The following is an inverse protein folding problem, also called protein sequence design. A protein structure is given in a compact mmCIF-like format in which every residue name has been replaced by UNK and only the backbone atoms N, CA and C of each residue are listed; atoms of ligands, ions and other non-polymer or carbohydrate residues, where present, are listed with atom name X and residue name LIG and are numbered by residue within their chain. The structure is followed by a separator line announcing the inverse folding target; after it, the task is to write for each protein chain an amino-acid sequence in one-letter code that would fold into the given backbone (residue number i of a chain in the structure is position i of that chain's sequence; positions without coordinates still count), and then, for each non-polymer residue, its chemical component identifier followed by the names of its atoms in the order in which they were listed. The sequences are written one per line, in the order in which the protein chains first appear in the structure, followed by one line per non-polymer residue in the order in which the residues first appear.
data_IF_276165682023
#
_entry.id   IF_276165682023
#
_cell.length_a   1.000
_cell.length_b   1.000
_cell.length_c   1.000
_cell.angle_alpha   90.00
_cell.angle_beta   90.00
_cell.angle_gamma   90.00
#
_symmetry.space_group_name_H-M   'P 1'
#
loop_
_entity.id
_entity.type
_entity.pdbx_description
1 polymer ?
#
# COMPACT_ATOMS: atom_id res chain seq x y z
N UNK A 1 -43.67 34.24 44.46
CA UNK A 1 -43.56 33.97 43.04
C UNK A 1 -42.31 33.13 42.59
N UNK A 2 -42.08 31.90 43.05
CA UNK A 2 -41.37 30.60 42.88
C UNK A 2 -41.76 29.56 41.78
N UNK A 3 -41.07 29.22 40.82
CA UNK A 3 -41.98 28.70 39.83
C UNK A 3 -40.32 27.85 39.61
N UNK A 4 -40.07 26.60 39.93
CA UNK A 4 -38.92 25.74 39.82
C UNK A 4 -39.31 24.89 38.43
N UNK A 5 -38.75 24.55 37.32
CA UNK A 5 -39.23 23.66 36.22
C UNK A 5 -37.95 22.40 36.46
N UNK A 6 -39.50 21.34 36.77
CA UNK A 6 -39.11 19.72 36.89
C UNK A 6 -38.63 19.59 35.29
N UNK A 7 -37.15 18.66 35.30
CA UNK A 7 -36.72 18.50 33.94
C UNK A 7 -37.16 16.53 34.19
N UNK A 8 -37.94 15.89 33.15
CA UNK A 8 -37.97 14.95 33.40
C UNK A 8 -37.19 13.98 32.61
N UNK A 9 -36.58 13.42 33.13
CA UNK A 9 -35.01 12.53 32.57
C UNK A 9 -36.11 11.11 31.95
N UNK A 10 -35.22 10.97 30.82
CA UNK A 10 -36.02 9.96 29.92
C UNK A 10 -35.55 8.53 30.46
N UNK A 11 -36.26 7.53 30.69
CA UNK A 11 -35.89 5.96 30.72
C UNK A 11 -35.52 5.32 29.80
N UNK A 12 -34.05 4.92 30.14
CA UNK A 12 -33.33 4.07 29.50
C UNK A 12 -33.88 2.79 29.44
N UNK A 13 -34.10 1.82 28.43
CA UNK A 13 -34.67 0.66 28.69
C UNK A 13 -32.73 -0.35 28.19
N UNK A 14 -33.34 -0.19 29.46
CA UNK A 14 -31.99 -2.39 29.28
C UNK A 14 -32.90 -3.07 28.84
N UNK A 15 -32.35 -3.57 27.55
CA UNK A 15 -33.05 -5.17 27.01
C UNK A 15 -31.72 -6.22 27.48
N UNK A 16 -32.13 -6.69 28.41
CA UNK A 16 -31.41 -7.94 28.78
C UNK A 16 -31.86 -9.38 28.29
N UNK A 17 -30.06 -9.54 27.94
CA UNK A 17 -30.04 -11.25 27.06
C UNK A 17 -29.88 -12.03 28.06
N UNK A 18 -31.22 -13.03 28.50
CA UNK A 18 -31.10 -13.96 29.55
C UNK A 18 -30.23 -15.18 28.92
N UNK A 19 -29.19 -15.31 28.99
CA UNK A 19 -29.10 -16.80 28.51
C UNK A 19 -29.04 -18.15 30.07
N UNK A 20 -30.17 -18.83 30.00
CA UNK A 20 -30.08 -20.15 30.34
C UNK A 20 -29.00 -20.39 30.64
N UNK A 21 -28.43 -20.70 32.13
CA UNK A 21 -27.75 -21.69 32.14
C UNK A 21 -28.13 -22.45 32.84
N UNK A 22 -28.54 -24.20 31.96
CA UNK A 22 -28.23 -24.86 32.81
C UNK A 22 -27.04 -25.98 32.99
N UNK A 23 -26.60 -25.56 34.59
CA UNK A 23 -25.36 -26.55 34.86
C UNK A 23 -26.31 -27.58 34.79
N UNK A 24 -25.82 -29.09 35.13
CA UNK A 24 -25.51 -29.77 36.20
C UNK A 24 -24.34 -30.91 35.42
N UNK A 25 -23.63 -31.23 36.14
CA UNK A 25 -22.52 -31.87 36.51
C UNK A 25 -22.67 -33.45 36.65
N UNK A 26 -22.42 -34.39 35.80
CA UNK A 26 -22.03 -35.60 35.77
C UNK A 26 -20.26 -36.11 35.43
N UNK A 27 -20.05 -36.36 35.68
CA UNK A 27 -18.38 -37.29 35.92
C UNK A 27 -19.03 -38.91 35.13
N UNK A 28 -18.02 -39.15 34.49
CA UNK A 28 -18.07 -40.87 33.76
C UNK A 28 -16.74 -40.88 34.16
N UNK A 29 -16.84 -42.53 34.51
CA UNK A 29 -16.23 -43.82 35.11
C UNK A 29 -15.86 -44.45 34.08
N UNK A 30 -14.98 -44.97 34.02
CA UNK A 30 -14.69 -46.08 32.90
C UNK A 30 -14.99 -47.37 32.80
N UNK A 31 -15.01 -48.19 31.53
CA UNK A 31 -15.06 -49.26 31.58
C UNK A 31 -16.52 -49.94 31.56
N UNK A 32 -16.89 -51.05 30.80
CA UNK A 32 -16.13 -51.70 29.50
C UNK A 32 -17.18 -52.23 28.72
N UNK A 33 -17.02 -53.11 27.56
CA UNK A 33 -17.66 -54.66 26.76
C UNK A 33 -19.00 -54.21 25.69
N UNK A 34 -18.75 -54.28 24.26
CA UNK A 34 -18.74 -55.32 23.67
C UNK A 34 -20.27 -54.91 23.15
N UNK A 35 -20.12 -54.84 21.62
CA UNK A 35 -20.91 -55.73 20.52
C UNK A 35 -22.67 -55.88 20.26
N UNK A 36 -22.73 -54.77 19.26
CA UNK A 36 -23.87 -55.67 18.33
C UNK A 36 -24.18 -54.57 17.11
N UNK A 37 -23.91 -55.32 16.20
CA UNK A 37 -24.23 -54.73 14.87
C UNK A 37 -25.17 -54.30 14.11
N UNK A 38 -25.06 -53.57 13.02
CA UNK A 38 -25.77 -53.84 12.03
C UNK A 38 -27.41 -53.34 11.78
N UNK A 39 -27.46 -52.67 10.77
CA UNK A 39 -28.89 -52.03 10.12
C UNK A 39 -29.62 -50.88 10.75
N UNK A 40 -29.06 -49.74 9.68
CA UNK A 40 -30.66 -49.27 9.17
C UNK A 40 -30.39 -47.86 8.22
N UNK A 41 -29.76 -48.44 6.66
CA UNK A 41 -29.61 -47.03 5.67
C UNK A 41 -31.00 -46.31 5.54
N UNK A 42 -31.19 -45.11 5.80
CA UNK A 42 -32.07 -44.65 5.35
C UNK A 42 -31.67 -43.70 4.53
N UNK A 43 -31.78 -43.65 3.30
CA UNK A 43 -31.64 -42.94 2.12
C UNK A 43 -32.43 -42.07 2.49
N UNK A 44 -31.99 -40.10 2.33
CA UNK A 44 -32.58 -39.13 2.22
C UNK A 44 -31.86 -38.59 0.99
N UNK A 45 -32.62 -38.46 -0.01
CA UNK A 45 -33.44 -37.99 -1.29
C UNK A 45 -32.57 -36.11 -1.56
N UNK A 46 -31.32 -36.09 -1.74
CA UNK A 46 -31.33 -34.30 -2.11
C UNK A 46 -32.13 -34.22 -3.11
N UNK A 47 -32.94 -32.95 -3.01
CA UNK A 47 -33.37 -31.87 -4.31
C UNK A 47 -32.25 -30.98 -4.90
N UNK A 48 -32.36 -31.42 -6.49
CA UNK A 48 -32.08 -30.76 -7.53
C UNK A 48 -30.56 -29.66 -6.96
N UNK A 49 -29.43 -29.57 -7.69
CA UNK A 49 -28.53 -28.49 -8.19
C UNK A 49 -28.97 -28.66 -9.38
N UNK A 50 -29.80 -27.14 -9.20
CA UNK A 50 -29.84 -25.79 -10.41
C UNK A 50 -28.15 -25.08 -10.64
N UNK A 51 -27.67 -25.38 -11.76
CA UNK A 51 -26.36 -25.31 -12.29
C UNK A 51 -26.07 -23.57 -11.93
N UNK A 52 -25.20 -23.37 -11.17
CA UNK A 52 -24.32 -22.01 -10.85
C UNK A 52 -23.68 -21.91 -12.20
N UNK A 53 -23.68 -21.03 -12.85
CA UNK A 53 -23.17 -20.04 -13.93
C UNK A 53 -22.10 -19.65 -13.23
N UNK A 54 -20.82 -20.34 -14.13
CA UNK A 54 -19.34 -19.71 -13.56
C UNK A 54 -19.28 -18.18 -13.83
N UNK A 55 -19.07 -17.54 -13.17
CA UNK A 55 -18.74 -16.12 -13.23
C UNK A 55 -17.22 -16.09 -13.47
N UNK A 56 -16.72 -16.38 -14.81
CA UNK A 56 -15.28 -16.12 -15.30
C UNK A 56 -15.47 -14.54 -14.68
N UNK A 57 -14.27 -14.41 -14.12
CA UNK A 57 -13.71 -12.73 -13.09
C UNK A 57 -12.46 -12.40 -14.90
N UNK A 58 -12.90 -12.20 -15.71
CA UNK A 58 -12.13 -11.40 -16.80
C UNK A 58 -11.04 -10.28 -16.07
N UNK A 59 -9.82 -10.69 -15.35
CA UNK A 59 -8.40 -9.73 -15.10
C UNK A 59 -8.35 -8.82 -16.26
N UNK A 60 -8.81 -7.73 -15.93
CA UNK A 60 -8.25 -6.49 -16.92
C UNK A 60 -6.79 -6.41 -17.03
N UNK A 61 -6.00 -6.87 -18.11
CA UNK A 61 -4.47 -6.91 -18.30
C UNK A 61 -4.54 -5.44 -18.44
N UNK A 62 -3.31 -4.98 -17.19
CA UNK A 62 -2.82 -3.82 -16.68
C UNK A 62 -1.89 -2.98 -17.75
N UNK A 63 -1.94 -2.50 -18.77
CA UNK A 63 -1.33 -1.68 -19.91
C UNK A 63 -0.08 -0.61 -19.49
N UNK A 64 0.59 -0.97 -18.17
CA UNK A 64 1.85 0.09 -17.77
C UNK A 64 2.92 -0.07 -17.47
N UNK A 65 3.82 -0.76 -17.99
CA UNK A 65 5.44 -0.79 -18.07
C UNK A 65 6.22 0.10 -18.32
N UNK A 66 6.79 1.05 -17.02
CA UNK A 66 8.01 2.52 -17.47
C UNK A 66 8.51 2.02 -16.54
N UNK A 67 10.00 1.32 -16.70
CA UNK A 67 11.01 1.37 -15.47
C UNK A 67 11.76 2.78 -15.19
N UNK A 68 12.00 3.25 -14.33
CA UNK A 68 12.95 4.24 -14.01
C UNK A 68 14.47 3.88 -13.49
N UNK A 69 15.71 4.82 -14.22
CA UNK A 69 16.79 4.58 -13.88
C UNK A 69 17.45 5.81 -13.19
N UNK A 70 18.05 5.35 -11.73
CA UNK A 70 18.44 6.61 -11.14
C UNK A 70 18.52 6.49 -9.57
N UNK A 71 19.52 5.82 -9.15
CA UNK A 71 20.73 6.04 -8.03
C UNK A 71 20.04 6.41 -6.82
N UNK A 72 18.86 6.62 -6.38
CA UNK A 72 18.68 7.14 -4.95
C UNK A 72 17.59 5.29 -4.64
N UNK A 73 17.66 4.86 -3.29
CA UNK A 73 16.99 3.83 -3.43
C UNK A 73 15.39 4.89 -2.62
N UNK A 74 14.93 5.28 -3.96
CA UNK A 74 13.52 5.68 -4.06
C UNK A 74 12.50 4.44 -3.24
N UNK A 75 12.77 4.41 -1.46
CA UNK A 75 11.42 3.65 -1.44
C UNK A 75 10.58 3.97 -1.65
N UNK A 76 9.66 3.89 -2.59
CA UNK A 76 8.44 3.91 -3.05
C UNK A 76 7.35 3.25 -1.50
N UNK A 77 7.06 4.52 -0.36
CA UNK A 77 6.28 3.59 0.61
C UNK A 77 5.25 3.06 -0.30
N UNK A 78 5.50 1.65 -0.74
CA UNK A 78 4.31 0.66 -2.16
C UNK A 78 2.86 0.54 -1.26
N UNK A 79 2.24 1.53 -0.93
CA UNK A 79 1.23 1.68 -0.55
C UNK A 79 0.22 0.72 -1.96
N UNK A 80 0.22 -0.59 -1.77
CA UNK A 80 -0.89 -1.22 -3.06
C UNK A 80 -2.14 -1.27 -2.41
N UNK A 81 -3.27 -1.15 -3.08
CA UNK A 81 -4.31 -1.77 -2.57
C UNK A 81 -4.49 -4.01 -2.15
N UNK A 82 -4.48 -3.87 -1.01
CA UNK A 82 -4.33 -5.26 -0.74
C UNK A 82 -5.92 -5.86 -1.95
N UNK A 83 -6.14 -4.97 -2.52
CA UNK A 83 -7.99 -5.87 -3.36
C UNK A 83 -7.69 -5.89 -4.93
N UNK A 84 -6.67 -4.28 -5.48
CA UNK A 84 -6.43 -4.53 -6.87
C UNK A 84 -5.33 -4.47 -7.16
N UNK A 85 -4.55 -3.90 -5.98
CA UNK A 85 -2.73 -3.99 -6.33
C UNK A 85 -2.46 -2.67 -6.99
N UNK A 86 -3.27 -2.30 -7.16
CA UNK A 86 -3.04 -0.74 -8.16
C UNK A 86 -2.26 0.37 -7.02
N UNK A 87 -1.16 0.81 -7.19
CA UNK A 87 -0.67 1.94 -7.18
C UNK A 87 -1.32 3.35 -7.07
N UNK A 88 -1.34 3.78 -5.65
CA UNK A 88 -2.09 5.22 -6.20
C UNK A 88 -1.80 6.57 -4.66
N UNK A 89 -2.00 7.47 -5.22
CA UNK A 89 -1.99 8.30 -4.19
C UNK A 89 -2.17 7.98 -2.55
N UNK A 90 -1.21 8.38 -1.65
CA UNK A 90 -1.49 8.35 -0.18
C UNK A 90 -3.17 8.93 0.14
N UNK A 91 -3.78 9.99 -0.74
CA UNK A 91 -4.69 10.32 -0.53
C UNK A 91 -6.46 9.70 -0.86
N UNK A 92 -5.78 8.93 -2.09
CA UNK A 92 -6.44 8.32 -2.53
C UNK A 92 -6.50 6.59 -1.73
N UNK A 93 -5.85 6.36 -0.97
CA UNK A 93 -5.50 5.12 -0.11
C UNK A 93 -6.30 5.30 1.40
N UNK A 94 -6.61 4.38 2.04
CA UNK A 94 -6.93 4.20 3.34
C UNK A 94 -5.62 3.17 3.98
N UNK A 95 -5.57 3.35 5.10
CA UNK A 95 -4.66 2.72 6.03
C UNK A 95 -5.43 1.81 6.91
N UNK A 96 -5.81 1.01 7.35
CA UNK A 96 -6.58 0.46 8.70
C UNK A 96 -5.74 -0.69 9.37
N UNK A 97 -5.39 0.28 10.49
CA UNK A 97 -5.10 -0.38 11.53
C UNK A 97 -5.93 -0.90 12.71
N UNK A 98 -6.83 -0.31 12.76
CA UNK A 98 -8.01 -0.98 14.07
C UNK A 98 -8.55 -2.20 13.67
N UNK A 99 -8.81 -3.25 14.44
CA UNK A 99 -9.02 -4.89 14.13
C UNK A 99 -10.54 -4.35 13.36
N UNK A 100 -11.37 -3.52 14.19
CA UNK A 100 -12.90 -3.63 13.98
C UNK A 100 -12.81 -2.98 11.94
N UNK A 101 -12.50 -1.81 11.79
CA UNK A 101 -12.15 -1.59 10.71
C UNK A 101 -11.92 -2.48 9.14
N UNK A 102 -10.53 -3.01 9.59
CA UNK A 102 -10.06 -4.30 8.92
C UNK A 102 -11.17 -5.70 8.83
N UNK A 103 -11.58 -5.78 9.67
CA UNK A 103 -12.48 -6.83 9.79
C UNK A 103 -13.96 -6.42 8.90
N UNK A 104 -14.71 -4.99 9.03
CA UNK A 104 -15.34 -4.62 8.09
C UNK A 104 -15.79 -4.36 6.80
N UNK A 105 -14.11 -4.24 6.40
CA UNK A 105 -13.43 -4.16 4.81
C UNK A 105 -13.50 -5.50 3.94
N UNK A 106 -12.99 -6.71 5.15
CA UNK A 106 -12.86 -8.19 5.12
C UNK A 106 -13.81 -8.54 4.60
N UNK A 107 -15.16 -8.28 6.13
CA UNK A 107 -16.45 -8.71 5.63
C UNK A 107 -16.97 -8.15 4.33
N UNK A 108 -17.07 -6.97 3.97
CA UNK A 108 -17.29 -6.68 2.53
C UNK A 108 -17.01 -7.14 1.69
N UNK A 109 -15.67 -7.81 2.00
CA UNK A 109 -14.79 -8.30 0.37
C UNK A 109 -15.37 -9.59 -0.06
N UNK A 110 -15.30 -10.37 1.43
CA UNK A 110 -16.14 -11.68 1.39
C UNK A 110 -17.47 -11.89 0.96
N UNK A 111 -18.57 -10.75 1.05
CA UNK A 111 -19.54 -10.74 0.83
C UNK A 111 -19.91 -10.50 -0.24
N UNK A 112 -18.99 -10.01 -1.27
CA UNK A 112 -18.86 -9.20 -3.11
C UNK A 112 -18.15 -10.64 -3.20
N UNK A 113 -17.73 -11.96 -3.10
CA UNK A 113 -17.16 -12.79 -3.21
C UNK A 113 -15.65 -12.33 -3.75
N UNK A 114 -15.43 -10.99 -3.86
CA UNK A 114 -13.81 -10.85 -3.67
C UNK A 114 -12.22 -11.43 -2.68
N UNK A 115 -12.49 -12.31 -1.76
CA UNK A 115 -11.99 -13.27 -0.74
C UNK A 115 -12.87 -14.47 -0.31
N UNK A 116 -11.94 -15.29 0.39
CA UNK A 116 -12.66 -16.38 1.09
C UNK A 116 -12.29 -16.08 2.07
N UNK A 117 -12.82 -16.63 3.48
CA UNK A 117 -12.82 -16.62 4.96
C UNK A 117 -11.01 -16.73 5.17
N UNK A 118 -10.69 -18.53 4.63
CA UNK A 118 -9.48 -18.93 4.52
C UNK A 118 -8.23 -17.67 4.28
N UNK A 119 -8.24 -16.90 3.29
CA UNK A 119 -7.54 -15.89 3.03
C UNK A 119 -7.65 -14.91 3.84
N UNK A 120 -8.93 -14.46 4.70
CA UNK A 120 -9.47 -13.55 5.14
C UNK A 120 -8.46 -13.30 6.70
N UNK A 121 -8.41 -14.33 7.43
CA UNK A 121 -7.88 -14.55 8.06
C UNK A 121 -5.96 -14.41 8.64
N UNK A 122 -5.80 -14.76 7.20
CA UNK A 122 -4.10 -14.03 6.91
C UNK A 122 -4.38 -12.61 7.12
N UNK A 123 -5.05 -12.25 6.07
CA UNK A 123 -4.80 -10.55 6.26
C UNK A 123 -5.51 -10.31 7.22
N UNK A 124 -6.10 -10.80 8.47
CA UNK A 124 -6.70 -10.10 9.44
C UNK A 124 -5.85 -10.04 10.34
N UNK A 125 -4.21 -10.96 10.68
CA UNK A 125 -3.40 -11.07 10.84
C UNK A 125 -2.30 -9.99 10.76
N UNK A 126 -2.54 -9.04 9.86
CA UNK A 126 -1.76 -8.16 9.15
C UNK A 126 -1.45 -6.88 10.17
N UNK A 127 -0.70 -6.58 10.51
CA UNK A 127 -0.49 -5.02 11.57
C UNK A 127 -1.14 -3.98 10.87
N UNK A 128 -1.10 -3.55 9.81
CA UNK A 128 -1.86 -2.71 8.56
C UNK A 128 -2.31 -3.28 7.31
N UNK A 129 -3.16 -2.51 7.06
CA UNK A 129 -4.15 -3.01 5.15
C UNK A 129 -3.96 -1.70 4.92
N UNK A 130 -3.35 -1.55 3.47
CA UNK A 130 -3.96 -0.68 2.46
C UNK A 130 -4.86 -1.12 2.01
N UNK A 131 -6.09 -0.07 1.49
CA UNK A 131 -6.84 -0.12 0.61
C UNK A 131 -7.32 1.24 -0.08
N UNK A 132 -7.80 0.89 -1.32
CA UNK A 132 -8.15 2.47 -2.07
C UNK A 132 -9.49 2.91 -1.88
N UNK A 133 -9.41 3.62 -1.73
CA UNK A 133 -10.88 4.47 -1.35
C UNK A 133 -11.93 3.80 -2.08
N UNK A 134 -12.01 3.44 -3.71
CA UNK A 134 -12.80 2.72 -4.12
C UNK A 134 -13.11 1.31 -3.50
N UNK A 135 -12.25 0.41 -3.29
CA UNK A 135 -12.68 -0.56 -2.60
C UNK A 135 -13.58 -0.92 -0.69
N UNK A 136 -12.86 0.25 -0.53
CA UNK A 136 -13.26 0.44 0.92
C UNK A 136 -14.92 1.01 0.70
N UNK A 137 -15.45 1.49 -0.13
CA UNK A 137 -16.32 2.04 -0.69
C UNK A 137 -17.56 0.37 -1.31
N UNK A 138 -17.05 -0.12 -2.28
CA UNK A 138 -17.63 -1.08 -2.82
C UNK A 138 -18.22 -2.25 -1.54
N UNK A 139 -16.41 -2.61 -0.56
CA UNK A 139 -17.06 -3.30 0.84
C UNK A 139 -17.90 -3.05 1.63
N UNK A 140 -18.59 -1.45 1.53
CA UNK A 140 -19.21 -1.51 2.18
C UNK A 140 -20.37 -0.87 1.76
N UNK A 141 -20.62 -1.34 0.67
CA UNK A 141 -21.91 -1.40 -0.57
C UNK A 141 -22.49 -2.37 -0.30
N UNK A 142 -21.49 -3.80 0.13
CA UNK A 142 -21.96 -5.31 -0.53
C UNK A 142 -22.40 -5.64 1.06
N UNK A 143 -21.90 -4.95 2.00
CA UNK A 143 -22.43 -5.31 3.44
C UNK A 143 -24.22 -4.47 3.31
N UNK A 144 -24.24 -3.05 3.16
CA UNK A 144 -25.25 -2.15 2.98
C UNK A 144 -27.12 -2.98 2.09
N UNK A 145 -26.27 -3.67 1.01
CA UNK A 145 -26.99 -4.72 0.48
C UNK A 145 -27.14 -6.08 0.85
N UNK A 146 -26.13 -6.84 2.15
CA UNK A 146 -26.55 -7.91 2.62
C UNK A 146 -27.82 -7.57 3.54
N UNK A 147 -27.15 -6.53 4.00
CA UNK A 147 -28.15 -5.96 5.23
C UNK A 147 -29.67 -5.40 4.67
N UNK A 148 -29.87 -5.20 3.40
CA UNK A 148 -30.89 -4.85 2.62
C UNK A 148 -31.31 -2.80 3.20
N UNK A 149 -30.05 -2.41 3.51
CA UNK A 149 -30.39 -0.75 3.93
C UNK A 149 -29.54 0.20 2.80
N UNK A 150 -30.05 1.60 3.36
CA UNK A 150 -29.72 2.33 2.47
C UNK A 150 -28.58 3.47 2.95
N UNK A 151 -28.86 3.47 4.16
CA UNK A 151 -27.99 4.03 5.03
C UNK A 151 -27.82 3.67 6.26
N UNK A 152 -27.05 4.10 7.20
CA UNK A 152 -27.15 3.51 8.62
C UNK A 152 -27.62 3.74 9.59
N UNK A 153 -28.62 4.66 9.46
CA UNK A 153 -29.87 5.07 10.64
C UNK A 153 -30.88 4.05 10.36
N UNK A 154 -31.11 3.57 9.17
CA UNK A 154 -32.09 1.74 8.73
C UNK A 154 -31.56 0.83 9.62
N UNK A 155 -30.16 0.99 10.24
CA UNK A 155 -29.28 -0.58 10.94
C UNK A 155 -30.30 -0.43 11.78
N UNK A 156 -31.12 0.20 12.96
CA UNK A 156 -32.15 -0.15 13.62
C UNK A 156 -33.56 -0.65 13.27
N UNK A 157 -33.67 -0.44 12.29
CA UNK A 157 -35.20 -1.10 11.73
C UNK A 157 -34.49 -2.32 10.85
N UNK A 158 -33.47 -2.65 10.28
CA UNK A 158 -32.88 -3.54 9.55
C UNK A 158 -33.43 -5.26 10.02
N UNK A 159 -34.18 -5.78 9.44
CA UNK A 159 -34.46 -7.27 9.59
C UNK A 159 -33.52 -8.13 10.30
N UNK A 160 -33.95 -9.05 11.40
CA UNK A 160 -32.48 -9.82 12.37
C UNK A 160 -32.45 -10.95 11.71
N UNK A 161 -32.79 -11.33 10.84
CA UNK A 161 -32.42 -12.28 9.52
C UNK A 161 -31.11 -12.11 8.91
N UNK A 162 -31.61 -10.74 8.77
CA UNK A 162 -30.18 -10.06 7.39
C UNK A 162 -28.77 -9.25 8.61
N UNK A 163 -29.07 -8.98 9.42
CA UNK A 163 -28.17 -8.88 10.54
C UNK A 163 -27.40 -10.20 11.24
N UNK A 164 -28.37 -11.39 11.25
CA UNK A 164 -27.86 -12.99 11.53
C UNK A 164 -27.19 -13.27 10.55
N UNK A 165 -27.33 -13.21 9.50
CA UNK A 165 -26.65 -13.60 8.38
C UNK A 165 -25.32 -13.03 8.10
N UNK A 166 -25.41 -11.60 8.09
CA UNK A 166 -23.87 -11.31 8.32
C UNK A 166 -23.06 -11.79 9.50
N UNK A 167 -23.66 -11.28 11.14
CA UNK A 167 -22.70 -11.58 11.81
C UNK A 167 -22.22 -13.27 11.58
N UNK A 168 -23.06 -14.37 10.95
CA UNK A 168 -22.51 -15.69 10.70
C UNK A 168 -21.25 -15.54 9.89
N UNK A 169 -21.23 -14.43 8.77
CA UNK A 169 -19.64 -14.22 8.22
C UNK A 169 -18.47 -13.07 9.11
N UNK A 170 -18.92 -12.27 10.05
CA UNK A 170 -17.97 -11.71 11.13
C UNK A 170 -17.47 -12.79 12.59
N UNK A 171 -18.41 -13.71 12.56
CA UNK A 171 -18.03 -14.29 13.94
C UNK A 171 -17.00 -15.60 13.14
N UNK A 172 -16.92 -15.94 11.88
CA UNK A 172 -16.01 -16.69 11.20
C UNK A 172 -14.63 -16.20 11.59
N UNK A 173 -14.51 -14.85 11.83
CA UNK A 173 -13.27 -14.53 11.41
C UNK A 173 -12.65 -13.41 13.25
N UNK A 174 -13.68 -13.63 13.82
CA UNK A 174 -13.09 -12.93 15.00
C UNK A 174 -14.00 -13.81 16.25
N UNK A 175 -13.47 -14.70 17.28
CA UNK A 175 -13.25 -15.08 18.68
C UNK A 175 -14.42 -14.25 19.00
N UNK A 176 -14.16 -12.84 19.17
CA UNK A 176 -14.44 -11.95 20.34
C UNK A 176 -16.26 -11.65 19.75
N UNK A 177 -16.80 -11.35 20.40
CA UNK A 177 -18.62 -10.73 20.05
C UNK A 177 -18.28 -9.05 19.66
N UNK A 178 -19.21 -9.14 18.39
CA UNK A 178 -18.66 -7.47 17.77
C UNK A 178 -20.25 -7.15 17.82
N UNK A 179 -19.49 -5.60 18.15
CA UNK A 179 -21.23 -5.16 18.38
C UNK A 179 -21.37 -4.15 16.75
N UNK A 180 -22.14 -5.05 16.17
CA UNK A 180 -21.78 -3.96 14.63
C UNK A 180 -22.78 -2.74 14.64
N UNK A 181 -23.93 -2.57 15.61
CA UNK A 181 -24.46 -1.21 15.74
C UNK A 181 -23.98 -0.36 15.82
N UNK A 182 -22.33 -0.72 16.47
CA UNK A 182 -21.32 0.38 17.03
C UNK A 182 -19.95 0.69 15.98
N UNK A 183 -19.93 -0.05 15.54
CA UNK A 183 -18.58 -0.19 14.19
C UNK A 183 -19.18 0.02 13.21
N UNK A 184 -20.13 -0.21 12.76
CA UNK A 184 -20.44 0.42 11.27
C UNK A 184 -20.89 1.76 10.86
N UNK A 185 -21.49 2.51 11.74
CA UNK A 185 -21.52 3.94 12.06
C UNK A 185 -19.90 4.62 11.55
N UNK A 186 -18.72 3.98 12.55
CA UNK A 186 -17.44 4.65 12.80
C UNK A 186 -17.24 4.54 11.11
N UNK A 187 -17.25 3.37 10.60
CA UNK A 187 -16.68 2.92 9.55
C UNK A 187 -17.33 3.71 8.32
N UNK A 188 -18.91 4.04 8.08
CA UNK A 188 -19.38 5.05 7.29
C UNK A 188 -18.78 6.13 7.43
N UNK A 189 -18.73 6.53 8.44
CA UNK A 189 -18.41 8.03 9.14
C UNK A 189 -16.72 8.24 8.34
N UNK A 190 -15.98 7.05 8.24
CA UNK A 190 -14.38 7.26 7.67
C UNK A 190 -14.86 7.11 6.50
N UNK A 191 -15.33 6.59 5.67
CA UNK A 191 -15.52 6.23 4.48
C UNK A 191 -16.50 7.68 3.72
N UNK A 192 -17.41 8.34 4.30
CA UNK A 192 -17.80 9.49 3.75
C UNK A 192 -16.81 11.00 4.13
N UNK A 193 -15.68 10.94 5.12
CA UNK A 193 -14.69 11.80 5.50
C UNK A 193 -13.92 11.75 4.40
N UNK A 194 -13.50 10.34 3.58
CA UNK A 194 -12.65 10.19 2.47
C UNK A 194 -13.40 10.63 1.41
N UNK A 195 -14.76 10.60 1.22
CA UNK A 195 -15.51 11.15 -0.41
C UNK A 195 -15.62 12.74 0.15
N UNK A 196 -15.64 12.86 1.32
CA UNK A 196 -15.69 14.34 1.42
C UNK A 196 -14.30 15.45 1.30
N UNK A 197 -13.54 15.16 1.26
CA UNK A 197 -11.83 15.57 0.88
C UNK A 197 -12.38 15.64 -0.84
N UNK A 198 -12.79 17.05 -1.35
CA UNK A 198 -11.84 17.25 -2.69
C UNK A 198 -11.07 16.92 -2.39
N UNK A 199 -10.30 16.31 -3.67
CA UNK A 199 -8.87 16.53 -3.94
C UNK A 199 -9.03 17.83 -4.50
N UNK A 200 -8.79 18.94 -4.15
CA UNK A 200 -9.08 20.41 -4.18
C UNK A 200 -7.44 20.60 -5.38
N UNK A 201 -7.95 20.05 -6.61
CA UNK A 201 -6.80 20.54 -7.39
C UNK A 201 -6.85 21.58 -8.03
N UNK A 202 -7.05 22.12 -6.73
CA UNK A 202 -6.90 24.19 -6.77
C UNK A 202 -5.30 24.38 -7.25
N UNK A 203 -5.26 24.99 -7.97
CA UNK A 203 -3.33 25.36 -8.19
C UNK A 203 -2.98 26.18 -7.24
N UNK A 204 -2.48 26.33 -6.86
CA UNK A 204 -2.03 27.10 -5.42
C UNK A 204 -1.47 28.55 -5.59
N UNK A 205 -1.03 28.75 -6.94
CA UNK A 205 -0.77 29.80 -7.57
C UNK A 205 -1.90 30.69 -8.21
N UNK A 206 -2.84 30.10 -9.03
CA UNK A 206 -4.10 31.13 -9.65
C UNK A 206 -5.68 30.61 -9.15
N UNK A 207 -5.20 29.60 -8.16
CA UNK A 207 -6.97 29.21 -6.95
C UNK A 207 -7.80 28.65 -8.16
N UNK A 208 -6.95 28.32 -9.71
CA UNK A 208 -8.13 27.66 -10.21
C UNK A 208 -8.53 26.34 -9.94
N UNK A 209 -9.28 25.51 -9.92
CA UNK A 209 -9.87 24.09 -9.89
C UNK A 209 -9.68 23.46 -11.17
N UNK A 210 -8.91 22.05 -11.17
CA UNK A 210 -9.03 21.16 -11.88
C UNK A 210 -9.62 20.27 -11.82
N UNK A 211 -11.10 19.97 -12.96
CA UNK A 211 -11.25 18.55 -13.13
C UNK A 211 -10.55 16.89 -13.62
N UNK A 212 -9.31 18.15 -14.57
CA UNK A 212 -8.56 17.00 -15.49
C UNK A 212 -7.49 16.27 -14.41
N UNK A 213 -6.96 15.58 -13.88
CA UNK A 213 -5.96 14.59 -13.05
C UNK A 213 -4.32 15.41 -14.13
N UNK A 214 -4.47 15.63 -15.25
CA UNK A 214 -3.34 15.92 -16.19
C UNK A 214 -3.18 16.98 -15.85
N UNK A 215 -3.85 18.10 -15.63
CA UNK A 215 -3.84 19.61 -15.92
C UNK A 215 -2.72 19.81 -14.77
N UNK A 216 -3.12 19.01 -13.59
CA UNK A 216 -2.29 19.47 -12.37
C UNK A 216 -1.32 18.76 -12.26
N UNK A 217 0.20 19.04 -11.72
CA UNK A 217 0.99 18.38 -10.71
C UNK A 217 1.22 18.72 -9.41
N UNK A 218 0.93 17.47 -8.62
CA UNK A 218 1.22 17.48 -7.32
C UNK A 218 2.31 18.15 -6.76
N UNK A 219 2.84 18.69 -6.02
CA UNK A 219 4.01 19.41 -5.76
C UNK A 219 4.07 18.87 -4.01
N UNK A 220 5.07 17.73 -3.74
CA UNK A 220 5.10 17.10 -2.07
C UNK A 220 6.40 17.13 -1.42
N UNK A 221 7.17 17.33 -1.91
CA UNK A 221 8.88 17.77 -1.93
C UNK A 221 8.85 19.01 -1.55
N UNK A 222 9.71 19.05 -0.48
CA UNK A 222 9.97 20.78 0.31
C UNK A 222 11.05 21.80 -0.93
N UNK A 223 11.94 21.02 -1.70
CA UNK A 223 12.79 20.84 -3.12
C UNK A 223 11.53 21.75 -3.69
N UNK A 224 10.44 20.80 -4.11
CA UNK A 224 10.28 21.07 -5.38
C UNK A 224 8.82 22.30 -5.21
N UNK A 225 8.42 22.22 -3.46
CA UNK A 225 7.46 23.53 -3.32
C UNK A 225 8.55 24.79 -3.87
N UNK A 226 9.56 25.07 -2.91
CA UNK A 226 10.67 26.10 -2.80
C UNK A 226 11.25 26.37 -4.67
N UNK A 227 11.40 25.66 -5.39
CA UNK A 227 11.36 26.23 -6.64
C UNK A 227 10.04 26.81 -7.44
N UNK A 228 9.19 26.06 -7.34
CA UNK A 228 7.86 26.22 -8.09
C UNK A 228 7.54 27.56 -7.57
N UNK A 229 7.93 27.98 -5.97
CA UNK A 229 6.98 29.10 -5.22
C UNK A 229 8.19 30.73 -5.73
N UNK A 230 9.45 30.01 -5.61
CA UNK A 230 10.57 31.08 -5.92
C UNK A 230 10.37 31.60 -7.26
N UNK A 231 10.10 30.63 -8.15
CA UNK A 231 9.94 31.13 -9.69
C UNK A 231 8.32 31.61 -9.67
N UNK A 232 7.10 31.41 -9.16
CA UNK A 232 6.08 32.09 -8.46
C UNK A 232 6.33 33.64 -8.11
N UNK A 233 7.21 33.89 -7.60
CA UNK A 233 7.47 35.22 -6.79
C UNK A 233 7.85 35.83 -7.94
N UNK A 234 9.00 35.43 -8.53
CA UNK A 234 9.91 36.02 -9.97
C UNK A 234 8.87 36.88 -11.01
N UNK A 235 7.85 35.77 -10.91
CA UNK A 235 6.62 36.21 -12.23
C UNK A 235 5.63 37.22 -11.21
N UNK A 236 5.87 37.62 -10.16
CA UNK A 236 4.76 38.64 -9.49
C UNK A 236 3.33 38.14 -9.41
N UNK A 237 2.90 36.28 -9.40
CA UNK A 237 1.93 35.61 -9.63
C UNK A 237 1.90 35.58 -7.78
N UNK A 238 2.79 35.82 -6.74
CA UNK A 238 2.96 35.27 -5.55
C UNK A 238 3.19 35.92 -4.91
N UNK A 239 2.62 37.10 -3.81
CA UNK A 239 4.02 37.46 -3.10
C UNK A 239 4.70 37.02 -2.26
N UNK A 240 5.90 37.94 -1.50
CA UNK A 240 6.86 36.55 -1.08
C UNK A 240 6.34 36.18 0.27
N UNK A 241 5.60 37.08 0.80
CA UNK A 241 4.96 36.67 2.24
C UNK A 241 4.22 35.53 2.19
N UNK A 242 3.19 35.63 0.83
CA UNK A 242 2.11 34.17 0.45
C UNK A 242 2.99 33.18 0.05
N UNK A 243 3.98 33.17 -0.49
CA UNK A 243 4.97 32.10 -0.69
C UNK A 243 5.52 31.02 0.67
N UNK A 244 5.98 32.19 1.35
CA UNK A 244 6.45 31.63 2.77
C UNK A 244 5.51 30.99 3.56
N UNK A 245 3.78 31.05 3.27
CA UNK A 245 3.15 30.87 4.07
C UNK A 245 2.66 29.39 3.47
N UNK A 246 2.55 29.09 2.20
CA UNK A 246 2.50 28.34 1.31
C UNK A 246 3.84 27.15 1.19
N UNK A 247 5.16 27.74 1.66
CA UNK A 247 6.07 26.76 2.37
C UNK A 247 5.41 25.73 3.39
N UNK A 248 4.81 26.12 4.23
CA UNK A 248 4.33 24.88 5.41
C UNK A 248 3.35 23.89 5.04
N UNK A 249 2.59 24.32 3.69
CA UNK A 249 1.33 23.24 3.31
C UNK A 249 1.90 21.97 2.55
N UNK A 250 2.48 21.07 3.40
CA UNK A 250 3.06 19.35 3.08
C UNK A 250 2.41 19.07 1.85
N UNK A 251 1.17 19.35 1.24
CA UNK A 251 0.72 18.76 -0.15
C UNK A 251 0.13 20.04 -0.57
N UNK A 252 0.44 20.33 -2.00
CA UNK A 252 -0.25 21.21 -2.71
C UNK A 252 -0.18 20.98 -4.25
N UNK A 253 -1.41 21.64 -4.95
CA UNK A 253 -1.06 21.15 -6.51
C UNK A 253 -0.75 22.40 -7.06
N UNK A 254 -0.29 22.18 -8.19
CA UNK A 254 0.05 23.61 -9.36
C UNK A 254 -0.44 23.10 -10.62
N UNK A 255 -1.05 23.48 -11.30
CA UNK A 255 -1.45 23.42 -12.57
C UNK A 255 0.26 23.91 -13.28
N UNK A 256 -0.09 22.87 -14.99
CA UNK A 256 1.11 22.64 -15.77
C UNK A 256 1.95 23.72 -15.86
N UNK A 257 0.99 25.11 -16.46
CA UNK A 257 0.84 25.95 -16.89
C UNK A 257 1.93 27.01 -15.78
N UNK A 258 1.58 26.90 -14.96
CA UNK A 258 2.76 27.57 -13.32
C UNK A 258 3.33 27.24 -13.28
N UNK A 259 3.95 25.74 -13.11
CA UNK A 259 4.88 24.78 -13.16
C UNK A 259 5.93 25.43 -13.97
N UNK A 260 5.72 25.61 -15.35
CA UNK A 260 6.30 25.73 -16.20
C UNK A 260 6.65 27.29 -16.39
N UNK A 261 5.96 27.93 -15.85
CA UNK A 261 6.20 29.57 -16.27
C UNK A 261 7.01 29.76 -14.93
N UNK A 262 7.39 29.10 -14.03
CA UNK A 262 7.86 29.26 -12.94
C UNK A 262 9.28 28.54 -13.47
N UNK A 263 9.87 28.30 -13.90
CA UNK A 263 10.52 27.35 -14.22
C UNK A 263 11.53 28.16 -15.65
N UNK A 264 10.65 28.54 -16.58
CA UNK A 264 11.27 29.60 -17.77
C UNK A 264 11.36 31.18 -17.04
N UNK A 265 10.91 31.24 -15.93
CA UNK A 265 11.64 32.96 -15.34
C UNK A 265 12.62 32.47 -14.73
N UNK A 266 12.76 31.55 -14.03
CA UNK A 266 14.21 30.92 -13.12
C UNK A 266 15.30 30.79 -14.81
N UNK A 267 15.22 30.24 -15.53
CA UNK A 267 16.16 30.11 -16.61
C UNK A 267 16.59 31.40 -17.57
N UNK A 268 14.99 32.43 -17.90
CA UNK A 268 15.38 33.77 -18.03
C UNK A 268 16.55 34.25 -17.18
N UNK A 269 15.93 34.00 -15.74
CA UNK A 269 16.91 34.84 -15.08
C UNK A 269 18.32 34.76 -15.03
N UNK A 270 18.59 32.95 -15.17
CA UNK A 270 20.07 32.72 -15.04
C UNK A 270 20.71 33.02 -16.73
N UNK A 271 19.66 33.26 -17.38
CA UNK A 271 20.14 33.60 -18.99
C UNK A 271 20.83 31.74 -19.78
N UNK A 272 19.67 30.85 -19.34
CA UNK A 272 20.14 29.72 -20.08
C UNK A 272 18.75 28.80 -20.35
N UNK A 273 19.05 28.39 -21.30
CA UNK A 273 18.07 27.41 -22.42
C UNK A 273 18.00 26.02 -21.45
N UNK A 274 18.65 25.82 -21.44
CA UNK A 274 18.78 24.30 -20.81
C UNK A 274 19.80 24.13 -19.53
N UNK A 275 19.86 22.81 -18.62
CA UNK A 275 20.44 22.59 -17.79
C UNK A 275 22.21 22.67 -17.72
N UNK A 276 22.34 22.50 -19.31
CA UNK A 276 23.62 22.02 -19.79
C UNK A 276 24.55 23.54 -19.44
N UNK A 277 23.87 24.51 -19.63
CA UNK A 277 24.01 26.17 -19.17
C UNK A 277 24.81 26.16 -17.46
N UNK A 278 23.63 26.11 -17.00
CA UNK A 278 23.75 25.68 -15.38
C UNK A 278 24.94 25.68 -14.11
N UNK A 279 26.30 24.90 -15.53
CA UNK A 279 27.95 24.93 -14.65
C UNK A 279 28.07 26.23 -14.47
N UNK A 280 28.26 26.88 -15.62
CA UNK A 280 28.31 28.36 -16.13
C UNK A 280 27.65 29.12 -16.13
N UNK A 281 26.90 29.00 -15.67
CA UNK A 281 25.79 30.57 -15.06
C UNK A 281 26.64 31.42 -14.08
N UNK A 282 26.26 32.30 -13.68
CA UNK A 282 26.39 33.52 -12.84
C UNK A 282 24.80 33.29 -12.00
N UNK A 283 24.77 32.80 -10.79
CA UNK A 283 23.23 33.01 -10.28
C UNK A 283 22.99 34.36 -9.66
N UNK A 284 21.85 35.11 -9.85
CA UNK A 284 21.51 36.38 -10.05
C UNK A 284 21.32 36.60 -8.38
N UNK A 285 21.57 37.83 -7.97
CA UNK A 285 21.66 37.86 -6.73
C UNK A 285 20.16 38.38 -6.15
N UNK A 286 18.80 38.58 -6.70
CA UNK A 286 17.43 38.92 -6.50
C UNK A 286 16.78 37.66 -6.38
N UNK A 287 17.21 36.53 -7.48
CA UNK A 287 16.81 35.04 -7.83
C UNK A 287 17.18 34.39 -5.95
N UNK A 288 18.73 34.66 -5.80
CA UNK A 288 19.16 33.61 -4.44
C UNK A 288 18.10 34.38 -3.85
N UNK A 289 18.51 35.64 -3.42
CA UNK A 289 17.69 36.28 -1.60
C UNK A 289 16.49 35.73 -1.77
N UNK A 290 15.46 35.47 -2.80
CA UNK A 290 14.22 34.86 -2.53
C UNK A 290 14.09 33.94 -2.64
N UNK A 291 15.02 32.59 -3.08
CA UNK A 291 14.91 31.45 -2.63
C UNK A 291 15.34 30.91 -1.65
N UNK A 292 16.30 31.86 -1.03
CA UNK A 292 16.71 32.03 0.57
C UNK A 292 16.30 32.63 1.44
N UNK A 293 15.35 33.42 1.13
CA UNK A 293 14.10 34.15 1.82
C UNK A 293 13.01 32.97 2.16
N UNK A 294 12.50 32.41 0.85
CA UNK A 294 11.65 31.21 1.14
C UNK A 294 12.10 29.82 1.80
N UNK A 295 13.33 29.66 1.79
CA UNK A 295 13.85 28.21 2.32
C UNK A 295 14.17 28.75 3.63
N UNK A 296 14.21 29.89 4.41
CA UNK A 296 14.29 30.30 5.68
C UNK A 296 15.79 29.98 6.10
N UNK A 297 16.87 29.96 5.45
CA UNK A 297 17.75 29.21 5.40
C UNK A 297 19.22 30.21 4.16
N UNK A 298 20.50 30.33 4.26
CA UNK A 298 21.64 30.70 3.24
C UNK A 298 21.62 29.46 2.76
N UNK A 299 21.72 29.93 1.15
CA UNK A 299 22.78 28.99 0.33
C UNK A 299 23.11 29.47 -0.54
N UNK A 300 24.61 28.68 -0.79
CA UNK A 300 25.63 29.27 -2.02
C UNK A 300 25.36 28.85 -3.51
N UNK A 301 25.62 29.69 -4.26
CA UNK A 301 25.17 28.91 -6.12
C UNK A 301 25.37 27.85 -6.27
N UNK A 302 25.80 26.84 -6.02
CA UNK A 302 26.44 25.47 -6.13
C UNK A 302 25.28 24.77 -5.14
N UNK A 303 24.28 25.18 -4.34
CA UNK A 303 23.68 24.08 -3.45
C UNK A 303 21.89 25.04 -4.24
N UNK A 304 22.32 25.92 -4.47
CA UNK A 304 20.91 26.33 -5.67
C UNK A 304 20.83 25.56 -7.22
N UNK A 305 21.82 25.47 -7.52
CA UNK A 305 22.05 24.65 -8.62
C UNK A 305 21.89 23.66 -8.64
N UNK A 306 22.33 22.67 -7.62
CA UNK A 306 22.20 21.26 -7.63
C UNK A 306 20.51 20.90 -7.10
N UNK A 307 20.25 21.69 -5.99
CA UNK A 307 18.32 21.90 -6.10
C UNK A 307 17.58 21.67 -7.82
N UNK A 308 17.56 23.04 -8.13
CA UNK A 308 17.54 23.27 -9.47
C UNK A 308 17.31 21.83 -10.50
N UNK A 309 18.47 21.42 -10.65
CA UNK A 309 19.19 20.50 -11.26
C UNK A 309 18.42 19.30 -11.05
N UNK A 310 18.19 19.01 -9.85
CA UNK A 310 17.80 17.72 -9.28
C UNK A 310 15.98 17.49 -9.36
N UNK A 311 15.63 19.34 -9.23
CA UNK A 311 14.20 19.28 -9.36
C UNK A 311 13.64 18.67 -10.96
N UNK A 312 14.54 19.09 -11.91
CA UNK A 312 14.15 19.07 -13.07
C UNK A 312 14.25 17.76 -14.04
N UNK A 313 15.46 17.34 -13.12
CA UNK A 313 15.74 15.88 -13.10
C UNK A 313 14.72 14.98 -12.87
N UNK A 314 13.48 15.29 -11.77
CA UNK A 314 12.74 14.42 -11.01
C UNK A 314 11.54 14.88 -11.74
N UNK A 315 11.23 15.79 -12.39
CA UNK A 315 10.10 16.33 -13.12
C UNK A 315 9.49 15.24 -14.67
N UNK A 316 8.25 15.02 -14.78
CA UNK A 316 7.70 14.38 -16.09
C UNK A 316 8.64 14.52 -17.52
N UNK A 317 9.19 13.16 -17.80
CA UNK A 317 9.81 13.27 -18.98
C UNK A 317 9.58 14.45 -19.97
N UNK A 318 8.22 14.34 -20.29
CA UNK A 318 7.33 15.25 -21.43
C UNK A 318 7.96 16.39 -20.94
N UNK A 319 7.49 17.15 -19.62
CA UNK A 319 7.50 18.40 -19.00
C UNK A 319 9.12 18.92 -19.06
N UNK A 320 10.19 17.66 -18.52
CA UNK A 320 11.45 18.33 -18.23
C UNK A 320 12.04 18.51 -19.86
N UNK A 321 11.79 17.64 -20.77
CA UNK A 321 12.13 17.88 -22.05
C UNK A 321 13.18 18.80 -22.91
N UNK A 322 12.08 20.21 -22.76
CA UNK A 322 12.55 21.51 -23.10
C UNK A 322 13.78 22.04 -22.37
N UNK A 323 13.92 21.80 -21.01
CA UNK A 323 15.09 21.61 -20.00
C UNK A 323 16.10 21.00 -19.74
N UNK A 324 16.39 19.54 -20.69
CA UNK A 324 17.13 18.79 -20.31
C UNK A 324 18.81 19.04 -21.25
N UNK A 325 18.50 19.65 -22.47
CA UNK A 325 19.22 19.85 -23.60
C UNK A 325 19.68 18.81 -24.39
N UNK A 326 20.39 18.98 -25.59
CA UNK A 326 20.76 17.94 -26.95
C UNK A 326 21.54 16.79 -26.18
N UNK A 327 21.93 17.33 -25.07
CA UNK A 327 23.14 15.88 -24.99
C UNK A 327 23.04 15.16 -23.97
N UNK A 328 21.38 15.28 -22.46
CA UNK A 328 21.27 14.74 -21.96
C UNK A 328 20.94 13.10 -22.12
N UNK A 329 20.57 12.89 -23.27
CA UNK A 329 20.13 11.49 -23.37
C UNK A 329 21.13 10.69 -23.37
N UNK A 330 22.42 11.10 -23.52
CA UNK A 330 23.76 10.43 -23.13
C UNK A 330 25.18 10.28 -21.97
N UNK A 331 24.65 11.72 -21.38
CA UNK A 331 25.55 11.55 -19.93
C UNK A 331 25.22 10.34 -18.94
N UNK A 332 24.42 9.63 -18.85
CA UNK A 332 24.63 8.45 -17.50
C UNK A 332 25.79 8.15 -17.20
N UNK A 333 26.94 7.76 -18.16
CA UNK A 333 27.95 7.52 -18.30
C UNK A 333 29.25 7.89 -17.60
N UNK A 334 28.86 7.86 -16.47
CA UNK A 334 30.25 8.23 -14.95
C UNK A 334 30.47 6.68 -14.54
N UNK A 335 31.81 6.29 -14.87
CA UNK A 335 32.09 5.02 -14.44
C UNK A 335 31.76 4.29 -13.03
N UNK A 336 30.62 3.25 -13.17
CA UNK A 336 30.52 3.34 -12.06
C UNK A 336 31.40 2.42 -10.98
N UNK A 337 31.34 2.49 -9.99
CA UNK A 337 32.39 1.67 -8.79
C UNK A 337 31.96 0.47 -8.92
N UNK A 338 32.69 -0.31 -9.24
CA UNK A 338 32.30 -1.90 -9.48
C UNK A 338 32.68 -2.48 -7.54
N UNK A 339 31.71 -3.65 -7.97
CA UNK A 339 31.53 -4.51 -6.33
C UNK A 339 31.07 -5.98 -7.00
N UNK A 340 31.57 -6.82 -6.37
CA UNK A 340 31.73 -8.32 -6.50
C UNK A 340 30.04 -8.99 -5.84
N UNK A 341 29.18 -9.15 -6.22
CA UNK A 341 28.31 -10.29 -6.15
C UNK A 341 28.51 -11.69 -5.19
N UNK A 342 28.07 -11.66 -3.85
CA UNK A 342 28.40 -12.92 -3.27
C UNK A 342 27.82 -13.81 -3.79
N UNK A 343 26.46 -13.79 -4.84
CA UNK A 343 25.84 -15.05 -5.02
C UNK A 343 26.09 -15.80 -6.65
N UNK A 344 26.69 -14.75 -7.26
CA UNK A 344 27.31 -15.06 -8.54
C UNK A 344 28.84 -14.99 -8.72
N UNK A 345 29.41 -14.35 -8.08
CA UNK A 345 30.83 -13.73 -7.96
C UNK A 345 31.39 -12.84 -9.09
N UNK A 346 30.05 -12.44 -9.80
CA UNK A 346 30.50 -11.49 -10.89
C UNK A 346 29.91 -9.93 -10.53
N UNK A 347 31.51 -8.95 -10.94
CA UNK A 347 31.44 -8.24 -10.76
C UNK A 347 30.56 -7.32 -11.28
N UNK A 348 29.75 -6.47 -11.04
CA UNK A 348 28.44 -5.77 -10.97
C UNK A 348 28.55 -4.04 -10.72
N UNK A 349 27.89 -3.45 -11.06
CA UNK A 349 27.27 -1.87 -10.74
C UNK A 349 27.05 -1.56 -9.29
N UNK A 350 28.00 -0.75 -8.79
CA UNK A 350 27.52 -0.44 -7.16
C UNK A 350 25.90 0.17 -7.15
N UNK A 351 25.18 0.87 -8.19
CA UNK A 351 24.26 1.31 -8.27
C UNK A 351 22.83 0.11 -7.90
N UNK A 352 23.79 -1.17 -8.54
CA UNK A 352 22.65 -2.46 -8.67
C UNK A 352 23.08 -3.72 -7.92
N UNK A 353 23.85 -3.36 -7.04
CA UNK A 353 24.31 -4.10 -5.91
C UNK A 353 24.09 -3.55 -4.31
N UNK A 354 23.34 -4.19 -3.77
CA UNK A 354 22.47 -4.15 -2.34
C UNK A 354 23.46 -4.87 -1.70
N UNK A 355 23.63 -4.44 -0.60
CA UNK A 355 23.88 -4.88 0.87
C UNK A 355 22.85 -5.66 1.90
N UNK A 356 22.86 -6.96 2.09
CA UNK A 356 22.06 -7.36 2.59
C UNK A 356 22.36 -7.78 4.21
N UNK A 357 21.97 -6.51 4.67
CA UNK A 357 22.73 -7.04 6.36
C UNK A 357 21.70 -7.68 7.13
N UNK A 358 20.13 -7.81 6.80
CA UNK A 358 19.06 -8.33 7.15
C UNK A 358 18.24 -9.98 6.92
N UNK A 359 18.62 -10.64 8.32
CA UNK A 359 18.49 -11.72 7.96
C UNK A 359 17.31 -12.74 7.03
N UNK A 360 16.02 -11.67 7.01
CA UNK A 360 14.98 -12.04 6.77
C UNK A 360 14.76 -11.97 5.28
N UNK A 361 15.76 -10.71 4.65
CA UNK A 361 16.06 -11.02 3.35
C UNK A 361 17.42 -12.07 2.78
N UNK A 362 18.07 -12.01 3.47
CA UNK A 362 19.06 -13.24 3.27
C UNK A 362 17.86 -14.94 3.43
N UNK A 363 17.28 -14.92 3.89
CA UNK A 363 16.53 -16.05 3.82
C UNK A 363 15.86 -16.43 2.68
N UNK A 364 15.31 -15.38 2.08
CA UNK A 364 14.11 -15.19 0.96
C UNK A 364 14.93 -15.53 -0.48
N UNK A 365 16.66 -14.73 -0.26
CA UNK A 365 17.10 -14.70 -1.20
C UNK A 365 17.42 -16.18 -1.43
N UNK A 366 18.25 -16.56 -0.33
CA UNK A 366 18.33 -18.61 0.19
C UNK A 366 17.58 -19.41 -0.45
N UNK A 367 16.32 -19.08 -0.29
CA UNK A 367 15.11 -20.33 -0.47
C UNK A 367 14.95 -19.89 -1.80
N UNK A 368 14.48 -19.02 -2.86
CA UNK A 368 14.80 -18.44 -4.12
C UNK A 368 15.69 -19.48 -5.12
N UNK A 369 16.92 -19.18 -4.00
CA UNK A 369 18.08 -20.25 -4.76
C UNK A 369 18.27 -21.51 -4.74
N UNK A 370 17.51 -22.04 -3.40
CA UNK A 370 17.24 -23.69 -3.77
C UNK A 370 15.66 -24.28 -4.30
N UNK A 371 14.98 -23.22 -4.66
CA UNK A 371 14.03 -23.81 -5.55
C UNK A 371 14.45 -23.38 -6.90
N UNK A 372 15.25 -22.64 -7.12
CA UNK A 372 15.81 -22.48 -8.36
C UNK A 372 16.94 -23.55 -8.95
N UNK A 373 16.76 -24.46 -7.75
CA UNK A 373 18.06 -25.58 -7.85
C UNK A 373 19.74 -24.84 -8.44
N UNK A 374 19.81 -23.80 -8.00
CA UNK A 374 21.13 -22.98 -8.29
C UNK A 374 21.81 -23.22 -7.10
N UNK A 375 21.54 -23.55 -6.57
CA UNK A 375 21.96 -23.93 -4.94
C UNK A 375 22.00 -25.20 -3.70
N UNK A 376 22.29 -25.82 -3.42
CA UNK A 376 22.18 -26.66 -2.26
C UNK A 376 21.66 -26.58 -1.23
N UNK A 377 21.46 -26.90 -0.46
CA UNK A 377 20.99 -26.58 1.40
C UNK A 377 22.72 -26.02 1.93
N UNK A 378 23.41 -26.99 1.69
CA UNK A 378 24.38 -27.00 2.72
C UNK A 378 25.77 -25.67 1.78
N UNK A 379 25.27 -25.47 0.85
CA UNK A 379 25.99 -24.39 0.09
C UNK A 379 25.33 -22.98 0.49
N UNK A 380 23.95 -23.07 0.86
CA UNK A 380 23.15 -21.61 1.61
C UNK A 380 23.54 -21.87 3.04
N UNK A 381 23.75 -22.58 3.61
CA UNK A 381 24.14 -22.38 4.82
C UNK A 381 25.38 -22.02 5.09
N UNK A 382 26.55 -22.30 4.50
CA UNK A 382 27.62 -22.06 4.21
C UNK A 382 27.58 -20.03 3.92
N UNK A 383 26.95 -19.61 3.35
CA UNK A 383 26.46 -18.09 3.24
C UNK A 383 26.01 -17.78 3.87
N UNK A 384 24.98 -18.08 5.08
CA UNK A 384 24.44 -17.17 6.25
C UNK A 384 25.68 -17.20 7.30
N UNK A 385 26.90 -17.50 7.00
CA UNK A 385 28.25 -17.66 8.26
C UNK A 385 28.43 -16.12 8.14
N UNK A 386 28.33 -15.65 6.98
CA UNK A 386 28.67 -13.85 6.90
C UNK A 386 27.88 -13.07 7.37
N UNK A 387 28.24 -11.94 8.32
CA UNK A 387 27.13 -11.33 8.64
C UNK A 387 26.85 -9.95 7.57
N UNK A 388 28.29 -9.65 6.56
CA UNK A 388 27.30 -8.85 5.54
C UNK A 388 27.93 -9.55 4.32
N UNK A 389 26.28 -9.49 3.21
CA UNK A 389 26.50 -10.18 2.09
C UNK A 389 25.67 -9.03 1.25
N UNK A 390 26.15 -9.25 -0.04
CA UNK A 390 25.93 -8.34 -0.90
C UNK A 390 25.47 -9.25 -2.17
N UNK A 391 24.51 -8.65 -2.79
CA UNK A 391 23.70 -9.54 -3.78
C UNK A 391 23.60 -8.32 -5.19
N UNK A 392 23.45 -8.91 -6.21
CA UNK A 392 22.94 -7.79 -7.45
C UNK A 392 21.44 -7.84 -6.81
N UNK A 393 20.56 -6.63 -7.53
CA UNK A 393 19.29 -6.33 -7.67
C UNK A 393 18.57 -7.51 -8.28
N UNK A 394 19.14 -7.95 -9.59
CA UNK A 394 18.48 -9.62 -10.09
C UNK A 394 18.63 -10.60 -9.24
N UNK A 395 19.62 -11.05 -8.36
CA UNK A 395 19.34 -12.22 -8.15
C UNK A 395 18.46 -12.23 -6.68
N UNK A 396 17.84 -10.66 -6.26
CA UNK A 396 17.52 -10.80 -5.31
C UNK A 396 15.32 -10.93 -5.53
N UNK A 397 15.24 -10.12 -7.11
CA UNK A 397 13.91 -9.81 -7.88
C UNK A 397 13.86 -11.58 -8.61
N UNK A 398 14.91 -12.15 -9.01
CA UNK A 398 14.88 -14.16 -9.29
C UNK A 398 14.18 -14.97 -8.09
N UNK A 399 14.96 -14.69 -6.78
CA UNK A 399 14.84 -14.78 -5.14
C UNK A 399 13.37 -15.29 -5.44
N UNK A 400 12.57 -13.97 -5.53
CA UNK A 400 10.91 -13.39 -5.28
C UNK A 400 10.04 -14.25 -6.16
N UNK A 401 10.61 -14.21 -7.78
CA UNK A 401 10.20 -15.16 -8.76
C UNK A 401 9.98 -16.51 -8.75
N UNK A 402 10.93 -16.89 -8.20
CA UNK A 402 11.19 -18.63 -7.71
C UNK A 402 10.42 -19.12 -6.99
N UNK A 403 10.13 -17.84 -5.91
CA UNK A 403 9.14 -18.41 -4.75
C UNK A 403 7.92 -18.42 -5.00
N UNK A 404 7.37 -17.28 -6.08
CA UNK A 404 5.97 -17.62 -6.52
C UNK A 404 5.64 -18.16 -7.88
N UNK A 405 6.67 -18.79 -8.66
CA UNK A 405 6.49 -19.75 -9.60
C UNK A 405 6.81 -20.98 -8.45
N UNK A 406 7.28 -21.22 -7.92
CA UNK A 406 6.91 -22.36 -6.90
C UNK A 406 5.56 -22.25 -6.07
N UNK A 407 4.75 -21.09 -5.69
CA UNK A 407 3.78 -21.12 -5.47
C UNK A 407 2.66 -21.07 -6.35
N UNK A 408 2.95 -21.35 -7.48
CA UNK A 408 1.49 -21.22 -8.88
C UNK A 408 1.14 -19.75 -8.27
N UNK A 409 2.04 -18.84 -8.29
CA UNK A 409 1.20 -17.11 -8.66
C UNK A 409 1.80 -16.45 -9.24
N UNK A 410 1.55 -15.46 -9.33
CA UNK A 410 1.93 -13.83 -9.88
C UNK A 410 2.33 -12.93 -9.20
N UNK A 411 2.13 -12.84 -7.91
CA UNK A 411 2.37 -11.73 -7.20
C UNK A 411 2.33 -11.95 -5.65
N UNK A 412 3.01 -11.41 -4.94
CA UNK A 412 2.92 -11.65 -3.20
C UNK A 412 1.93 -11.87 -2.62
N UNK A 413 0.57 -11.31 -2.77
CA UNK A 413 -0.91 -11.03 -2.42
C UNK A 413 -1.51 -12.76 -2.50
N UNK A 414 -1.22 -13.14 -3.73
CA UNK A 414 -1.58 -14.33 -4.24
C UNK A 414 -1.10 -14.91 -2.85
N UNK A 415 -0.35 -15.05 -2.03
CA UNK A 415 0.09 -15.98 -1.24
C UNK A 415 -0.52 -16.54 -0.39
N UNK A 416 -1.95 -15.89 0.20
CA UNK A 416 -2.74 -16.42 0.75
C UNK A 416 -3.76 -17.28 0.38
N UNK A 417 -3.81 -17.38 -1.15
CA UNK A 417 -4.65 -18.23 -1.81
C UNK A 417 -4.07 -19.33 -2.93
N UNK A 418 -2.69 -19.58 -2.72
CA UNK A 418 -1.74 -20.59 -2.82
C UNK A 418 -2.62 -22.14 -1.91
N UNK A 419 -2.19 -23.13 -2.69
CA UNK A 419 -2.10 -24.35 -2.40
C UNK A 419 -1.46 -24.55 -0.98
N UNK A 420 -2.52 -25.04 0.30
CA UNK A 420 -2.26 -26.03 1.61
C UNK A 420 -0.82 -26.91 0.56
N UNK A 421 -0.54 -27.26 0.41
CA UNK A 421 0.54 -28.39 -0.29
C UNK A 421 1.67 -27.81 -0.95
N UNK A 422 1.41 -26.56 -1.47
CA UNK A 422 2.57 -25.28 -2.19
C UNK A 422 3.17 -24.70 -0.65
N UNK A 423 1.99 -24.58 0.14
CA UNK A 423 2.18 -23.92 1.67
C UNK A 423 3.48 -24.55 2.35
N UNK A 424 2.94 -26.05 2.48
CA UNK A 424 3.45 -26.88 3.28
C UNK A 424 4.87 -27.56 2.75
N UNK A 425 5.38 -27.92 1.80
CA UNK A 425 6.06 -27.70 0.66
C UNK A 425 7.04 -26.54 1.09
N UNK A 426 6.88 -25.33 1.02
CA UNK A 426 7.71 -24.34 0.69
C UNK A 426 7.87 -24.26 2.01
N UNK A 427 7.02 -24.01 3.06
CA UNK A 427 7.76 -24.20 4.50
C UNK A 427 8.88 -25.42 5.04
N UNK A 428 8.20 -26.52 4.32
CA UNK A 428 9.50 -27.63 4.48
C UNK A 428 11.01 -27.06 4.31
N UNK A 429 11.18 -26.38 3.71
CA UNK A 429 12.36 -25.68 2.83
C UNK A 429 12.70 -24.80 3.58
N UNK A 430 11.85 -23.72 4.30
CA UNK A 430 12.20 -22.50 5.11
C UNK A 430 12.55 -23.80 6.46
N UNK A 431 11.61 -24.17 6.78
CA UNK A 431 11.94 -25.18 8.08
C UNK A 431 13.29 -25.34 8.27
N UNK A 432 13.67 -26.17 6.78
CA UNK A 432 15.08 -26.60 7.07
C UNK A 432 16.28 -25.77 7.28
N UNK A 433 15.98 -24.26 7.08
CA UNK A 433 16.81 -23.26 7.35
C UNK A 433 17.03 -22.99 8.54
N UNK A 434 15.35 -23.34 9.23
CA UNK A 434 15.01 -22.04 10.38
C UNK A 434 13.87 -22.86 11.14
N UNK A 435 13.49 -23.62 11.76
CA UNK A 435 12.58 -25.04 12.17
C UNK A 435 11.53 -24.40 12.74
N UNK A 436 11.86 -22.82 13.47
CA UNK A 436 10.94 -22.48 14.27
C UNK A 436 9.66 -21.45 13.76
N UNK A 437 9.78 -21.46 12.40
CA UNK A 437 9.35 -20.35 11.12
C UNK A 437 7.62 -20.98 11.28
N UNK A 438 6.69 -20.33 11.37
CA UNK A 438 5.29 -20.63 10.59
C UNK A 438 5.33 -20.02 10.09
N UNK A 439 4.23 -20.46 8.72
CA UNK A 439 3.75 -19.70 7.32
C UNK A 439 3.60 -18.14 7.75
N UNK A 440 2.95 -17.64 8.64
CA UNK A 440 2.63 -16.44 8.79
C UNK A 440 3.68 -15.25 9.11
N UNK A 441 4.78 -15.80 9.75
CA UNK A 441 5.81 -15.22 10.03
C UNK A 441 6.55 -15.10 8.96
N UNK A 442 7.00 -16.22 8.30
CA UNK A 442 7.58 -16.00 6.29
C UNK A 442 6.63 -15.42 5.60
N UNK A 443 5.49 -15.55 5.28
CA UNK A 443 4.72 -14.09 4.98
C UNK A 443 4.84 -12.89 4.73
N UNK A 444 5.07 -12.57 6.41
CA UNK A 444 4.74 -11.21 6.76
C UNK A 444 6.22 -10.84 6.36
N UNK A 445 7.31 -11.87 6.81
CA UNK A 445 9.21 -11.68 5.91
C UNK A 445 8.77 -11.18 4.86
N UNK A 446 8.36 -11.91 3.41
CA UNK A 446 8.29 -11.65 2.18
C UNK A 446 7.13 -10.13 1.76
N UNK A 447 5.98 -10.46 2.70
CA UNK A 447 5.55 -8.95 2.67
C UNK A 447 6.03 -7.28 2.43
N UNK A 448 7.30 -7.80 3.70
CA UNK A 448 8.34 -6.58 3.80
C UNK A 448 9.41 -6.76 3.07
N UNK A 449 9.62 -8.30 2.37
CA UNK A 449 10.62 -7.90 1.33
C UNK A 449 10.03 -7.55 0.22
N UNK A 450 9.35 -7.36 -0.42
CA UNK A 450 8.58 -7.00 -1.64
C UNK A 450 7.94 -5.40 -1.54
N UNK A 451 8.22 -5.34 -0.20
CA UNK A 451 7.95 -3.58 0.16
C UNK A 451 9.27 -3.11 0.06
N UNK A 452 10.51 -3.96 0.54
CA UNK A 452 11.61 -2.97 0.21
C UNK A 452 12.34 -3.19 -1.53
N UNK A 453 12.24 -4.22 -1.94
CA UNK A 453 12.51 -4.68 -3.05
C UNK A 453 11.11 -4.82 -3.88
N UNK A 454 10.57 -3.83 -4.44
CA UNK A 454 9.59 -4.10 -5.27
C UNK A 454 10.04 -4.71 -6.65
N UNK A 455 9.02 -5.76 -6.65
CA UNK A 455 9.17 -6.41 -8.52
C UNK A 455 8.59 -5.60 -9.24
N UNK A 456 9.51 -4.92 -10.07
CA UNK A 456 8.60 -4.21 -11.42
C UNK A 456 8.52 -5.54 -12.32
N UNK A 457 7.40 -5.99 -12.40
CA UNK A 457 6.82 -7.09 -13.28
C UNK A 457 7.41 -6.41 -14.73
N UNK A 458 8.65 -7.41 -15.10
CA UNK A 458 8.95 -7.81 -16.37
C UNK A 458 7.96 -7.61 -17.48
#
# INVERSE_FOLDING_TARGET
MNQEKEIKTEELLHYDYSVENTSENEKPKPEELGYFGALMEQKVEEPGSESSEDFKLEFVKNPYVARKPGGALWRPSSRRCLVCYRFESSENFSYLTSKNKKLLLIVGLILGGQMTVENAELIMSLYRIYTCNIHLTEALDQIFKKLNIKSVEELRTCSKDNVKKLMNVVNMLTEKPVALKRILPEFVQRIKALSKKPQNRICIVCSKFSTDPDDVTTIRSEVKRLILLTGAVLTGKIEADDAKFMMVKYDCWTCRAHLSEALDKIFEILKIETLDGLEECIVDNELLRTFDELAEKEHDELEFKTVLKDFVLKMDPLEAERYLGSGWSKSRNKKPKDRMCDVCSSIVNIDTTIEISCKTTQLILMIGRILAKKKTKEEVESMTSSPEFRSCQVHLLEAGDEIFAFLNIKHNFEISFCSEENKRNLMAIVNSLHPDFKFVDFYRFLDDFFYDFPVNSC
#
